data_IF_066548107223
#
_entry.id   IF_066548107223
#
_cell.length_a   1.000
_cell.length_b   1.000
_cell.length_c   1.000
_cell.angle_alpha   90.00
_cell.angle_beta   90.00
_cell.angle_gamma   90.00
#
_symmetry.space_group_name_H-M   'P 1'
#
loop_
_entity.id
_entity.type
_entity.pdbx_description
1 polymer ?
#
# COMPACT_ATOMS: atom_id res chain seq x y z
N UNK A 1 39.74 -8.71 -5.36
CA UNK A 1 38.79 -7.76 -4.91
C UNK A 1 38.74 -7.27 -3.61
N UNK A 2 38.88 -6.29 -3.13
CA UNK A 2 38.89 -6.34 -1.56
C UNK A 2 37.69 -6.31 -1.26
N UNK A 3 37.21 -7.31 0.18
CA UNK A 3 36.30 -7.29 0.74
C UNK A 3 36.13 -5.99 1.59
N UNK A 4 35.11 -4.69 1.09
CA UNK A 4 35.22 -3.98 1.90
C UNK A 4 33.71 -4.30 2.97
N UNK A 5 34.38 -4.50 4.18
CA UNK A 5 33.58 -4.71 5.29
C UNK A 5 33.15 -3.29 5.40
N UNK A 6 32.14 -2.97 5.21
CA UNK A 6 31.40 -1.81 5.94
C UNK A 6 29.93 -2.14 6.27
N UNK A 7 29.22 -2.28 7.43
CA UNK A 7 27.71 -1.49 7.66
C UNK A 7 26.83 -2.31 7.72
N UNK A 8 26.91 -3.61 8.81
CA UNK A 8 25.98 -4.43 10.15
C UNK A 8 25.89 -3.38 11.18
N UNK A 9 26.81 -2.90 11.75
CA UNK A 9 27.15 -1.86 12.98
C UNK A 9 25.80 -0.83 13.00
N UNK A 10 26.66 0.18 12.38
CA UNK A 10 26.17 1.56 11.57
C UNK A 10 24.76 1.37 11.63
N UNK A 11 24.44 0.43 10.47
CA UNK A 11 23.18 0.21 10.37
C UNK A 11 22.12 -0.02 11.38
N UNK A 12 22.27 -1.24 12.51
CA UNK A 12 21.58 -1.97 13.75
C UNK A 12 21.65 -0.21 14.99
N UNK A 13 22.59 0.54 14.53
CA UNK A 13 22.82 1.72 15.82
C UNK A 13 21.38 2.94 15.26
N UNK A 14 21.48 3.33 13.68
CA UNK A 14 20.50 3.85 13.25
C UNK A 14 19.42 3.16 13.22
N UNK A 15 18.95 1.82 12.88
CA UNK A 15 17.86 1.61 13.34
C UNK A 15 17.22 1.54 14.72
N UNK A 16 17.89 1.53 15.87
CA UNK A 16 17.59 1.59 16.74
C UNK A 16 17.07 2.73 17.22
N UNK A 17 18.29 3.54 16.78
CA UNK A 17 17.75 5.63 17.19
C UNK A 17 16.28 5.88 16.23
N UNK A 18 15.73 5.23 15.43
CA UNK A 18 14.72 5.37 14.58
C UNK A 18 13.42 4.29 14.94
N UNK A 19 13.95 3.36 15.49
CA UNK A 19 12.71 2.39 16.10
C UNK A 19 11.61 2.75 16.30
N UNK A 20 11.50 3.78 17.07
CA UNK A 20 9.83 4.31 17.77
C UNK A 20 9.61 4.71 16.09
N UNK A 21 10.40 5.47 15.32
CA UNK A 21 9.26 5.50 13.77
C UNK A 21 9.39 4.67 13.17
N UNK A 22 10.42 4.35 12.65
CA UNK A 22 10.28 2.37 11.73
C UNK A 22 9.09 1.75 12.42
N UNK A 23 8.97 1.77 13.57
CA UNK A 23 7.73 0.48 14.16
C UNK A 23 6.46 1.24 13.99
N UNK A 24 6.33 2.16 14.39
CA UNK A 24 5.02 3.07 14.47
C UNK A 24 4.27 2.90 12.86
N UNK A 25 5.10 3.30 12.11
CA UNK A 25 5.14 3.58 10.49
C UNK A 25 5.00 1.79 9.85
N UNK A 26 5.78 1.49 10.15
CA UNK A 26 5.30 -0.54 9.98
C UNK A 26 4.07 -0.79 10.78
N UNK A 27 3.51 -0.51 11.65
CA UNK A 27 2.10 -0.95 11.84
C UNK A 27 1.27 -0.33 10.96
N UNK A 28 1.17 1.05 10.85
CA UNK A 28 0.10 1.77 9.92
C UNK A 28 0.31 1.15 8.81
N UNK A 29 1.56 0.86 7.73
CA UNK A 29 1.47 0.22 6.73
C UNK A 29 0.27 -1.40 6.50
N UNK A 30 1.51 -1.60 8.09
CA UNK A 30 1.11 -3.29 7.72
C UNK A 30 -0.17 -3.46 8.80
N UNK A 31 -1.55 -2.44 8.59
CA UNK A 31 -2.13 -2.74 9.29
C UNK A 31 -3.57 -3.80 8.71
N UNK A 32 -4.08 -5.03 9.31
CA UNK A 32 -4.84 -5.81 8.76
C UNK A 32 -5.51 -6.68 9.95
N UNK A 33 -6.15 -5.39 10.23
CA UNK A 33 -7.44 -5.60 11.39
C UNK A 33 -8.84 -4.56 11.71
N UNK A 34 -9.59 -5.39 11.59
CA UNK A 34 -10.97 -4.65 11.70
C UNK A 34 -11.38 -4.34 13.48
N UNK A 35 -10.77 -5.27 14.60
CA UNK A 35 -10.61 -5.40 15.94
C UNK A 35 -10.45 -3.85 16.55
N UNK A 36 -11.51 -3.70 17.32
CA UNK A 36 -10.86 -2.41 17.63
C UNK A 36 -10.02 -2.17 19.06
N UNK A 37 -9.77 -3.58 19.92
CA UNK A 37 -8.80 -3.31 20.70
C UNK A 37 -7.34 -3.25 19.54
N UNK A 38 -7.71 -4.32 19.02
CA UNK A 38 -6.10 -3.96 17.88
C UNK A 38 -5.66 -3.05 17.59
N UNK A 39 -7.12 -1.82 16.84
CA UNK A 39 -6.90 -0.70 16.51
C UNK A 39 -6.55 0.39 17.13
N UNK A 40 -6.90 0.39 18.72
CA UNK A 40 -6.50 1.59 19.95
C UNK A 40 -5.40 0.57 20.57
N UNK A 41 -4.20 -0.55 20.43
CA UNK A 41 -3.39 -0.48 20.06
C UNK A 41 -2.11 0.08 19.59
N UNK A 42 -2.78 0.35 17.89
CA UNK A 42 -1.72 0.73 17.17
C UNK A 42 -1.85 2.24 17.92
N UNK A 43 -3.09 2.76 18.32
CA UNK A 43 -3.39 4.26 18.29
C UNK A 43 -2.26 4.89 19.31
N UNK A 44 -2.68 4.04 20.46
CA UNK A 44 -1.68 4.13 21.37
C UNK A 44 -0.23 4.29 21.22
N UNK A 45 0.32 3.31 20.69
CA UNK A 45 2.00 3.43 20.05
C UNK A 45 2.05 4.87 18.97
N UNK A 46 1.04 4.78 18.30
CA UNK A 46 1.53 6.23 17.48
C UNK A 46 1.44 7.55 18.43
N UNK A 47 0.15 7.59 19.27
CA UNK A 47 0.40 8.53 20.06
C UNK A 47 1.59 8.60 21.11
N UNK A 48 2.12 7.91 21.55
CA UNK A 48 3.39 7.54 22.58
C UNK A 48 4.52 7.84 21.41
N UNK A 49 4.72 7.01 20.88
CA UNK A 49 6.15 7.17 19.95
C UNK A 49 6.11 8.65 19.05
N UNK A 50 5.18 9.24 18.28
CA UNK A 50 5.13 10.23 17.66
C UNK A 50 4.50 11.47 18.07
N UNK A 51 3.56 11.92 18.59
CA UNK A 51 3.10 12.71 19.43
C UNK A 51 3.18 13.35 20.10
N UNK A 52 2.87 12.33 21.23
CA UNK A 52 3.52 12.89 22.61
C UNK A 52 4.74 13.18 22.89
N UNK A 53 5.54 12.40 21.96
CA UNK A 53 7.05 13.11 22.08
C UNK A 53 7.39 13.94 21.31
N UNK A 54 6.67 15.08 20.73
CA UNK A 54 6.66 15.99 19.69
C UNK A 54 7.79 16.03 18.99
N UNK A 55 7.60 15.47 18.01
CA UNK A 55 8.09 14.34 16.93
C UNK A 55 7.47 14.93 15.40
N UNK A 56 6.00 14.80 15.78
CA UNK A 56 5.30 15.11 14.68
C UNK A 56 3.99 15.61 15.40
N UNK A 57 3.21 16.63 14.46
CA UNK A 57 2.09 16.81 14.47
C UNK A 57 1.01 16.13 14.09
N UNK A 58 -0.37 16.05 15.49
CA UNK A 58 -1.39 15.63 14.85
C UNK A 58 -2.02 15.37 13.52
N UNK A 59 -2.09 16.63 12.86
CA UNK A 59 -2.62 16.80 11.38
C UNK A 59 -1.69 16.04 10.45
N UNK A 60 -0.63 15.84 10.85
CA UNK A 60 0.32 15.34 10.10
C UNK A 60 0.21 13.68 9.89
N UNK A 61 -0.22 13.05 11.25
CA UNK A 61 -0.22 11.56 11.07
C UNK A 61 -1.83 11.38 10.32
N UNK A 62 -2.76 12.14 10.62
CA UNK A 62 -3.84 12.12 9.68
C UNK A 62 -3.74 12.27 8.66
N UNK A 63 -3.02 13.22 8.43
CA UNK A 63 -2.69 13.54 6.67
C UNK A 63 -1.97 11.87 6.46
N UNK A 64 -0.92 11.77 6.59
CA UNK A 64 0.11 10.33 6.32
C UNK A 64 -1.05 9.17 6.44
N UNK A 65 -2.12 8.81 7.87
CA UNK A 65 -3.22 7.70 7.72
C UNK A 65 -3.95 7.96 6.17
N UNK A 66 -4.46 8.86 5.76
CA UNK A 66 -5.36 9.33 4.56
C UNK A 66 -4.33 8.38 3.08
N UNK A 67 -3.12 9.01 3.06
CA UNK A 67 -2.08 8.52 2.24
C UNK A 67 -1.62 7.17 2.14
N UNK A 68 -1.80 6.66 3.49
CA UNK A 68 -1.77 4.98 3.09
C UNK A 68 -2.89 4.16 2.56
N UNK A 69 -4.22 4.98 2.88
CA UNK A 69 -5.41 4.19 2.65
C UNK A 69 -5.14 3.59 0.88
N UNK A 70 -5.15 4.30 0.14
CA UNK A 70 -4.87 3.95 -1.36
C UNK A 70 -4.33 2.51 -1.66
N UNK A 71 -3.11 2.40 -0.95
CA UNK A 71 -2.08 0.91 -0.91
C UNK A 71 -2.86 -0.38 0.38
N UNK A 72 -3.74 -0.09 0.76
CA UNK A 72 -4.55 -0.81 1.81
C UNK A 72 -6.14 -1.25 1.91
N UNK A 73 -6.77 -0.69 1.15
CA UNK A 73 -8.35 0.21 0.90
C UNK A 73 -8.64 -0.84 1.96
N UNK A 74 -8.44 -2.56 1.83
CA UNK A 74 -9.37 -3.75 2.59
C UNK A 74 -9.66 -2.88 3.88
N UNK A 75 -8.71 -2.15 4.58
CA UNK A 75 -9.07 -1.89 5.79
C UNK A 75 -9.32 -0.11 6.07
N UNK A 76 -9.72 0.39 5.11
CA UNK A 76 -10.41 1.68 4.95
C UNK A 76 -11.47 2.21 6.10
N UNK A 77 -12.06 1.72 7.03
CA UNK A 77 -12.97 2.06 8.23
C UNK A 77 -11.50 2.04 9.23
N UNK A 78 -10.59 1.00 9.80
CA UNK A 78 -9.90 1.05 10.26
C UNK A 78 -8.88 2.01 10.08
N UNK A 79 -8.35 2.26 9.31
CA UNK A 79 -7.73 3.46 9.19
C UNK A 79 -8.83 5.28 9.75
N UNK A 80 -9.33 4.47 8.88
CA UNK A 80 -10.72 6.34 9.44
C UNK A 80 -11.13 6.30 11.12
N UNK A 81 -10.73 5.29 11.62
CA UNK A 81 -11.23 5.25 13.10
C UNK A 81 -9.96 5.51 13.84
N UNK A 82 -8.94 5.40 13.08
CA UNK A 82 -7.50 6.05 13.59
C UNK A 82 -7.54 7.05 13.20
N UNK A 83 -7.88 7.63 12.42
CA UNK A 83 -7.59 9.66 12.53
C UNK A 83 -8.97 10.09 13.29
N UNK A 84 -9.80 9.71 13.49
CA UNK A 84 -10.80 10.07 13.99
C UNK A 84 -10.71 9.84 15.74
N UNK A 85 -9.69 8.96 16.36
CA UNK A 85 -9.20 8.82 18.08
C UNK A 85 -8.55 10.47 18.01
N UNK A 86 -7.10 9.85 17.00
CA UNK A 86 -6.05 11.75 16.76
C UNK A 86 -6.79 12.60 16.78
N UNK A 87 -7.97 12.92 15.72
CA UNK A 87 -8.89 13.83 15.41
C UNK A 87 -9.40 14.66 17.02
N UNK A 88 -9.93 13.72 17.83
CA UNK A 88 -11.00 13.87 19.03
C UNK A 88 -10.08 14.51 19.82
N UNK A 89 -9.01 13.65 20.58
CA UNK A 89 -7.97 13.76 21.83
C UNK A 89 -6.98 15.07 21.49
N UNK A 90 -6.39 14.90 20.20
CA UNK A 90 -5.58 16.23 20.26
C UNK A 90 -6.43 17.63 19.60
N UNK A 91 -7.97 17.34 19.34
CA UNK A 91 -8.79 19.28 18.84
C UNK A 91 -7.82 19.51 17.29
N UNK A 92 -7.78 18.29 16.09
CA UNK A 92 -7.40 18.58 15.10
C UNK A 92 -8.50 19.46 14.02
N UNK A 93 -7.95 20.40 13.76
CA UNK A 93 -8.90 21.48 13.37
C UNK A 93 -9.39 21.35 11.82
N UNK A 94 -8.03 20.92 11.10
CA UNK A 94 -7.73 20.92 9.62
C UNK A 94 -7.05 20.38 9.23
N UNK A 95 -7.00 19.61 8.08
CA UNK A 95 -5.79 18.79 7.71
C UNK A 95 -5.40 19.27 6.15
N UNK A 96 -4.37 19.74 5.84
CA UNK A 96 -4.38 20.34 4.49
C UNK A 96 -3.32 19.38 3.26
N UNK A 97 -3.69 19.68 2.13
CA UNK A 97 -3.58 18.65 1.05
C UNK A 97 -4.32 17.38 1.58
N UNK A 98 -4.85 17.09 1.85
CA UNK A 98 -5.40 15.56 2.23
C UNK A 98 -5.81 15.28 0.72
N UNK A 99 -5.67 14.10 0.24
CA UNK A 99 -6.54 13.56 -0.71
C UNK A 99 -8.25 13.53 -0.87
N UNK A 100 -8.59 14.80 -1.34
CA UNK A 100 -10.32 14.90 -1.33
C UNK A 100 -11.11 13.71 -0.94
N UNK A 101 -10.79 12.56 -1.68
CA UNK A 101 -12.02 11.17 -1.48
C UNK A 101 -11.78 10.63 -0.06
N UNK A 102 -10.25 10.67 0.67
CA UNK A 102 -10.69 10.39 2.08
C UNK A 102 -11.16 11.51 2.61
N UNK A 103 -11.10 12.34 2.71
CA UNK A 103 -11.48 13.38 3.30
C UNK A 103 -13.02 13.40 3.31
N UNK A 104 -13.51 13.65 1.83
CA UNK A 104 -15.31 13.40 1.88
C UNK A 104 -15.59 11.71 2.48
N UNK A 105 -14.47 10.47 2.37
CA UNK A 105 -15.24 9.43 3.07
C UNK A 105 -15.16 9.94 4.64
N UNK A 106 -14.40 10.58 5.50
CA UNK A 106 -14.11 10.48 6.86
C UNK A 106 -15.77 11.77 6.93
N UNK A 107 -15.61 12.70 6.19
CA UNK A 107 -16.80 13.41 6.62
C UNK A 107 -18.19 12.40 6.19
N UNK A 108 -18.52 11.63 5.48
CA UNK A 108 -19.63 10.74 5.23
C UNK A 108 -19.52 9.64 6.61
N UNK A 109 -18.56 8.93 7.04
CA UNK A 109 -18.67 8.37 8.28
C UNK A 109 -19.16 9.40 9.80
N UNK A 110 -18.72 10.24 9.74
CA UNK A 110 -18.52 11.10 10.50
C UNK A 110 -18.91 12.55 11.23
N UNK A 111 -19.33 12.96 9.87
CA UNK A 111 -20.09 14.16 9.92
C UNK A 111 -19.10 15.57 10.29
N UNK A 112 -17.77 15.34 10.21
CA UNK A 112 -16.69 15.97 10.20
C UNK A 112 -15.85 16.41 9.02
N UNK A 113 -16.20 17.63 8.61
CA UNK A 113 -15.38 17.81 7.32
C UNK A 113 -13.57 18.78 7.89
N UNK A 114 -12.60 17.67 7.01
CA UNK A 114 -11.49 17.94 7.27
C UNK A 114 -10.45 19.31 6.82
N UNK A 115 -11.80 19.39 5.72
CA UNK A 115 -11.08 20.33 4.42
C UNK A 115 -11.67 21.32 4.17
N UNK A 116 -11.15 22.53 4.48
CA UNK A 116 -11.48 24.21 4.37
C UNK A 116 -11.99 24.20 3.01
N UNK A 117 -11.45 23.51 1.70
CA UNK A 117 -12.75 23.73 0.61
C UNK A 117 -13.82 23.23 0.53
N UNK A 118 -14.79 24.54 0.53
CA UNK A 118 -16.35 24.20 0.96
C UNK A 118 -16.92 23.40 -0.24
N UNK A 119 -16.37 22.98 -1.44
CA UNK A 119 -17.23 22.19 -2.65
C UNK A 119 -16.72 20.42 -2.50
N UNK A 120 -17.15 19.40 -1.41
CA UNK A 120 -17.26 18.63 -1.56
C UNK A 120 -18.59 18.50 -2.52
N UNK A 121 -18.30 17.79 -4.11
CA UNK A 121 -19.68 17.78 -4.43
C UNK A 121 -20.41 17.01 -4.29
N UNK A 122 -21.86 16.65 -3.70
CA UNK A 122 -22.39 15.94 -3.62
C UNK A 122 -23.14 14.48 -4.52
N UNK A 123 -22.38 14.62 -5.32
CA UNK A 123 -22.25 14.08 -6.33
C UNK A 123 -20.91 12.50 -6.54
N UNK A 124 -19.87 13.03 -5.96
CA UNK A 124 -18.55 12.80 -5.41
C UNK A 124 -18.85 11.62 -4.25
N UNK A 125 -20.05 12.01 -3.21
CA UNK A 125 -20.08 10.98 -1.86
C UNK A 125 -20.97 9.71 -2.13
N UNK A 126 -21.81 10.16 -3.44
CA UNK A 126 -22.88 9.11 -3.05
C UNK A 126 -22.33 7.55 -4.14
N UNK A 127 -21.23 8.08 -4.53
CA UNK A 127 -20.18 6.60 -5.16
C UNK A 127 -19.27 6.43 -4.13
N UNK A 128 -18.93 6.79 -3.10
CA UNK A 128 -17.89 6.33 -2.18
C UNK A 128 -18.51 5.11 -1.27
N UNK A 129 -19.39 4.40 -1.66
CA UNK A 129 -19.14 3.03 -1.02
C UNK A 129 -18.47 2.30 -1.37
N UNK A 130 -17.67 1.76 -0.46
CA UNK A 130 -16.03 1.07 -1.08
C UNK A 130 -16.80 -0.58 -1.17
N UNK A 131 -17.80 -1.06 -1.86
CA UNK A 131 -18.30 -1.63 -2.32
C UNK A 131 -19.78 -2.36 -1.82
N UNK A 132 -20.59 -2.73 -2.62
CA UNK A 132 -22.04 -3.06 -1.64
C UNK A 132 -21.45 -4.35 -1.65
N UNK A 133 -21.78 -5.21 -0.23
CA UNK A 133 -21.35 -6.15 0.58
C UNK A 133 -22.35 -7.20 -0.53
N UNK A 134 -21.53 -8.39 -1.00
CA UNK A 134 -22.17 -9.05 -2.35
C UNK A 134 -21.65 -8.77 -3.42
N UNK A 135 -20.50 -7.62 -4.23
CA UNK A 135 -19.80 -7.43 -5.29
C UNK A 135 -18.96 -8.81 -5.64
N UNK A 136 -18.54 -9.07 -6.81
CA UNK A 136 -17.40 -9.62 -7.31
C UNK A 136 -15.84 -9.35 -6.87
N UNK A 137 -16.22 -7.60 -6.60
CA UNK A 137 -14.49 -7.33 -5.74
C UNK A 137 -14.79 -7.45 -4.26
N UNK A 138 -15.76 -8.11 -3.60
CA UNK A 138 -15.49 -8.34 -2.28
C UNK A 138 -14.92 -9.79 -2.14
N UNK A 139 -15.65 -10.84 -3.31
CA UNK A 139 -14.87 -11.91 -3.51
C UNK A 139 -13.31 -12.01 -3.33
N UNK A 140 -12.85 -11.03 -4.63
CA UNK A 140 -11.58 -10.83 -5.14
C UNK A 140 -10.81 -10.39 -3.39
N UNK A 141 -11.15 -9.38 -2.91
CA UNK A 141 -10.41 -8.99 -2.00
C UNK A 141 -10.59 -9.74 -1.00
N UNK A 142 -11.42 -10.85 -0.85
CA UNK A 142 -11.11 -12.03 0.31
C UNK A 142 -10.62 -12.97 -0.03
N UNK A 143 -10.40 -12.74 -1.48
CA UNK A 143 -9.67 -14.34 -2.03
C UNK A 143 -10.46 -15.89 -1.67
N UNK A 144 -12.15 -15.50 -1.91
CA UNK A 144 -13.21 -16.67 -2.20
C UNK A 144 -13.63 -16.90 -3.11
N UNK A 145 -12.36 -17.51 -3.88
CA UNK A 145 -12.68 -18.25 -5.54
C UNK A 145 -14.13 -18.90 -5.24
N UNK A 146 -14.73 -19.63 -4.71
CA UNK A 146 -16.02 -20.30 -4.62
C UNK A 146 -17.26 -19.15 -4.77
N UNK A 147 -16.78 -18.00 -4.24
CA UNK A 147 -17.92 -16.86 -4.45
C UNK A 147 -17.72 -16.19 -6.20
N UNK A 148 -16.38 -16.24 -6.15
CA UNK A 148 -15.94 -15.64 -7.61
C UNK A 148 -15.98 -16.33 -8.76
N UNK A 149 -16.60 -17.59 -8.27
CA UNK A 149 -16.85 -18.81 -9.26
C UNK A 149 -18.32 -17.78 -10.20
N UNK A 150 -19.32 -18.37 -8.76
CA UNK A 150 -20.29 -18.28 -8.69
C UNK A 150 -20.58 -16.85 -9.92
N UNK A 151 -20.33 -15.83 -9.58
CA UNK A 151 -20.31 -14.64 -10.20
C UNK A 151 -20.02 -15.07 -12.03
N UNK A 152 -18.76 -15.30 -11.87
CA UNK A 152 -18.20 -15.62 -13.32
C UNK A 152 -19.69 -16.33 -14.18
N UNK A 153 -20.15 -17.57 -13.69
CA UNK A 153 -21.10 -18.44 -14.03
C UNK A 153 -22.44 -17.39 -14.55
N UNK A 154 -22.45 -16.45 -14.19
CA UNK A 154 -23.78 -15.27 -14.37
C UNK A 154 -24.38 -15.44 -15.51
N UNK A 155 -25.35 -15.39 -16.01
CA UNK A 155 -26.00 -14.95 -17.54
C UNK A 155 -25.25 -13.07 -17.65
N UNK A 156 -24.76 -13.30 -18.48
CA UNK A 156 -24.24 -11.24 -18.77
C UNK A 156 -22.64 -11.14 -18.11
N UNK A 157 -22.33 -11.97 -17.02
CA UNK A 157 -20.52 -11.38 -16.44
C UNK A 157 -19.88 -11.32 -18.25
N UNK A 158 -19.07 -10.10 -17.85
CA UNK A 158 -18.05 -9.67 -18.42
C UNK A 158 -16.62 -9.81 -17.91
N UNK A 159 -16.05 -10.41 -18.37
CA UNK A 159 -14.32 -10.48 -18.19
C UNK A 159 -13.86 -9.42 -18.06
N UNK A 160 -13.94 -8.90 -19.16
CA UNK A 160 -13.21 -7.61 -19.28
C UNK A 160 -13.78 -5.95 -18.38
N UNK A 161 -15.01 -6.48 -17.77
CA UNK A 161 -15.38 -5.50 -16.79
C UNK A 161 -14.00 -5.31 -16.08
N UNK A 162 -14.06 -3.46 -15.95
CA UNK A 162 -13.18 -2.95 -15.32
C UNK A 162 -13.88 -1.62 -13.83
N UNK A 163 -13.37 -2.11 -13.09
CA UNK A 163 -13.36 -1.16 -11.86
C UNK A 163 -12.60 0.30 -11.64
N UNK A 164 -13.85 1.13 -12.03
CA UNK A 164 -13.39 2.84 -11.82
C UNK A 164 -14.13 3.18 -10.87
N UNK A 165 -12.69 3.39 -9.67
CA UNK A 165 -13.07 3.55 -8.84
C UNK A 165 -11.95 4.86 -7.74
N UNK A 166 -11.89 5.83 -7.03
CA UNK A 166 -11.27 7.00 -6.78
C UNK A 166 -10.33 6.35 -5.72
N UNK A 167 -10.67 5.35 -5.02
CA UNK A 167 -9.87 4.62 -3.97
C UNK A 167 -8.88 3.88 -4.42
N UNK A 168 -8.51 3.67 -5.69
CA UNK A 168 -7.46 3.54 -6.12
C UNK A 168 -6.09 4.12 -6.87
N UNK A 169 -4.65 4.08 -6.45
CA UNK A 169 -3.85 4.68 -6.92
C UNK A 169 -3.54 5.39 -8.45
N UNK A 170 -4.49 4.45 -8.86
CA UNK A 170 -4.03 4.18 -10.73
C UNK A 170 -5.36 3.89 -11.55
N UNK A 171 -6.60 5.13 -11.07
CA UNK A 171 -7.97 4.84 -11.61
C UNK A 171 -8.41 4.94 -12.61
N UNK A 172 -7.72 5.68 -13.51
CA UNK A 172 -7.97 6.56 -14.51
C UNK A 172 -9.21 5.75 -16.01
N UNK A 173 -8.40 4.47 -16.20
CA UNK A 173 -8.75 3.76 -16.49
C UNK A 173 -9.52 2.53 -16.39
N UNK A 174 -9.73 2.74 -14.94
CA UNK A 174 -10.05 1.87 -14.23
C UNK A 174 -9.00 0.42 -13.76
N UNK A 175 -9.73 -0.25 -12.85
CA UNK A 175 -8.80 -1.93 -12.50
C UNK A 175 -9.56 -3.16 -13.01
N UNK A 176 -8.99 -3.70 -14.43
CA UNK A 176 -9.66 -5.06 -14.59
C UNK A 176 -9.31 -5.93 -13.41
N UNK A 177 -10.07 -7.21 -13.40
CA UNK A 177 -10.68 -8.21 -12.55
C UNK A 177 -8.99 -8.59 -11.95
N UNK A 178 -8.19 -9.04 -12.66
CA UNK A 178 -6.88 -9.26 -12.63
C UNK A 178 -5.80 -8.79 -12.35
N UNK A 179 -6.27 -7.21 -12.23
CA UNK A 179 -5.43 -6.05 -11.78
C UNK A 179 -6.03 -5.90 -10.02
N UNK A 180 -6.90 -6.35 -9.76
CA UNK A 180 -7.63 -6.56 -8.58
C UNK A 180 -7.25 -7.38 -7.93
N UNK A 181 -6.54 -8.68 -8.29
CA UNK A 181 -6.22 -10.34 -7.82
C UNK A 181 -4.93 -9.62 -6.95
N UNK A 182 -4.31 -9.22 -8.17
CA UNK A 182 -2.91 -8.32 -8.05
C UNK A 182 -2.59 -7.33 -6.78
N UNK A 183 -3.50 -6.25 -6.52
CA UNK A 183 -3.82 -5.51 -5.48
C UNK A 183 -4.11 -6.02 -3.91
N UNK A 184 -5.38 -7.05 -4.05
CA UNK A 184 -5.50 -7.70 -2.98
C UNK A 184 -4.73 -8.91 -2.76
N UNK A 185 -4.10 -9.62 -3.44
CA UNK A 185 -3.46 -10.80 -3.21
C UNK A 185 -3.97 -12.35 -3.33
N UNK A 186 -4.86 -11.95 -4.72
CA UNK A 186 -6.09 -13.04 -4.46
C UNK A 186 -5.71 -14.09 -5.60
N UNK A 187 -4.46 -14.98 -5.25
CA UNK A 187 -4.05 -16.28 -6.01
C UNK A 187 -4.80 -16.80 -6.67
N UNK A 188 -5.98 -17.53 -5.81
CA UNK A 188 -6.88 -18.08 -6.23
C UNK A 188 -7.77 -17.48 -7.30
N UNK A 189 -8.22 -16.54 -7.51
CA UNK A 189 -8.98 -15.90 -8.00
C UNK A 189 -8.32 -15.40 -9.53
N UNK A 190 -6.98 -14.94 -8.84
CA UNK A 190 -5.64 -14.50 -10.61
C UNK A 190 -5.78 -15.49 -11.15
N UNK A 191 -5.21 -17.69 -10.57
CA UNK A 191 -4.99 -17.88 -11.08
C UNK A 191 -6.40 -19.00 -12.43
N UNK A 192 -7.48 -18.78 -11.45
CA UNK A 192 -8.92 -19.22 -12.34
C UNK A 192 -8.91 -17.81 -13.60
N UNK A 193 -8.66 -16.76 -12.90
CA UNK A 193 -8.87 -15.88 -14.59
C UNK A 193 -7.89 -16.00 -15.51
N UNK A 194 -6.71 -16.71 -15.50
CA UNK A 194 -5.66 -16.89 -15.94
C UNK A 194 -6.29 -17.91 -16.88
N UNK A 195 -6.10 -19.01 -15.84
CA UNK A 195 -7.02 -20.52 -17.04
C UNK A 195 -7.80 -20.43 -17.43
N UNK A 196 -9.04 -19.29 -16.78
CA UNK A 196 -10.33 -20.08 -17.90
C UNK A 196 -10.83 -19.19 -18.65
N UNK A 197 -10.27 -17.67 -18.95
CA UNK A 197 -10.26 -16.69 -19.54
C UNK A 197 -8.60 -16.37 -20.23
N UNK A 198 -8.21 -16.82 -19.69
CA UNK A 198 -6.19 -16.21 -20.93
C UNK A 198 -6.09 -14.75 -20.83
N UNK A 199 -6.72 -14.06 -19.10
CA UNK A 199 -7.03 -12.73 -19.31
C UNK A 199 -5.25 -12.44 -18.69
N UNK A 200 -4.55 -11.13 -19.41
CA UNK A 200 -3.44 -10.71 -19.78
C UNK A 200 -2.89 -9.85 -18.52
N UNK A 201 -1.81 -10.30 -18.26
CA UNK A 201 -0.84 -9.49 -17.44
C UNK A 201 -0.22 -8.19 -17.72
N UNK A 202 -0.96 -7.33 -16.85
CA UNK A 202 -0.29 -6.10 -17.42
C UNK A 202 0.48 -5.56 -16.58
N UNK A 203 1.30 -4.17 -16.55
CA UNK A 203 2.00 -3.67 -16.41
C UNK A 203 1.20 -3.12 -14.67
N UNK A 204 0.43 -2.91 -14.08
CA UNK A 204 -0.78 -2.57 -13.38
C UNK A 204 -0.53 -4.04 -12.42
N UNK A 205 -0.44 -5.40 -13.05
CA UNK A 205 -0.41 -6.46 -12.33
C UNK A 205 1.02 -6.28 -11.52
N UNK A 206 1.72 -5.64 -11.95
CA UNK A 206 3.07 -5.91 -11.18
C UNK A 206 3.35 -4.47 -10.31
N UNK A 207 2.71 -3.43 -10.49
CA UNK A 207 2.77 -2.17 -9.71
C UNK A 207 2.06 -2.54 -8.83
N UNK A 208 1.10 -2.84 -8.87
CA UNK A 208 0.59 -3.34 -7.65
C UNK A 208 1.15 -4.36 -6.21
N UNK A 209 1.23 -5.53 -7.27
CA UNK A 209 2.28 -6.33 -6.32
C UNK A 209 3.22 -5.67 -5.64
N UNK A 210 3.97 -4.76 -6.03
CA UNK A 210 4.90 -4.02 -5.82
C UNK A 210 4.74 -3.29 -4.71
N UNK A 211 3.33 -2.59 -4.68
CA UNK A 211 3.15 -1.56 -3.91
C UNK A 211 2.13 -1.67 -2.76
N UNK A 212 1.54 -2.55 -2.84
CA UNK A 212 0.79 -3.26 -2.28
C UNK A 212 1.41 -4.52 -1.11
N UNK A 213 1.21 -4.80 -0.05
CA UNK A 213 2.68 -6.10 0.29
C UNK A 213 1.97 -7.38 0.20
N UNK A 214 2.23 -7.58 -1.06
CA UNK A 214 1.64 -9.20 -1.18
C UNK A 214 3.13 -9.64 -2.19
N UNK A 215 3.52 -10.19 -1.25
CA UNK A 215 4.83 -11.36 -1.62
C UNK A 215 4.27 -12.59 -2.77
N UNK A 216 2.95 -12.59 -2.40
CA UNK A 216 2.61 -14.03 -2.96
C UNK A 216 2.59 -14.02 -4.36
N UNK A 217 1.41 -12.63 -4.64
CA UNK A 217 1.71 -12.58 -6.76
C UNK A 217 2.58 -12.59 -6.89
N UNK A 218 3.94 -12.20 -6.48
CA UNK A 218 5.53 -11.35 -7.23
C UNK A 218 6.07 -12.62 -7.84
N UNK A 219 6.37 -13.96 -7.04
CA UNK A 219 7.18 -15.05 -7.83
C UNK A 219 5.76 -15.98 -9.25
N UNK A 220 4.57 -15.70 -9.05
CA UNK A 220 4.13 -16.18 -10.03
C UNK A 220 3.87 -15.14 -11.48
N UNK A 221 4.04 -13.69 -11.05
CA UNK A 221 3.87 -12.68 -11.95
C UNK A 221 5.34 -12.40 -12.89
N UNK A 222 6.65 -12.85 -11.72
CA UNK A 222 7.70 -12.88 -12.24
C UNK A 222 8.40 -13.84 -12.99
N UNK A 223 7.59 -14.97 -13.08
CA UNK A 223 7.73 -16.42 -13.50
C UNK A 223 7.25 -16.17 -14.87
N UNK A 224 5.99 -16.01 -14.77
CA UNK A 224 5.58 -15.69 -16.27
C UNK A 224 6.20 -14.79 -17.49
N UNK A 225 6.44 -13.56 -16.70
CA UNK A 225 7.31 -12.47 -17.32
C UNK A 225 9.04 -12.54 -17.36
N UNK A 226 9.37 -13.42 -18.27
CA UNK A 226 10.50 -13.60 -18.50
C UNK A 226 11.34 -12.13 -18.45
N UNK A 227 12.78 -12.27 -17.37
CA UNK A 227 12.82 -11.11 -16.83
C UNK A 227 13.35 -9.78 -17.69
N UNK A 228 12.45 -8.50 -18.30
CA UNK A 228 12.39 -7.76 -18.49
C UNK A 228 13.14 -6.51 -17.82
N UNK A 229 14.10 -5.85 -18.23
CA UNK A 229 14.78 -4.35 -17.81
C UNK A 229 14.12 -3.66 -17.23
N UNK A 230 12.64 -3.27 -17.98
CA UNK A 230 11.99 -2.27 -17.60
C UNK A 230 11.07 -2.30 -15.95
N UNK A 231 11.13 -3.49 -15.54
CA UNK A 231 10.47 -4.00 -14.40
C UNK A 231 11.15 -3.87 -13.28
N UNK A 232 12.78 -3.70 -13.39
CA UNK A 232 13.43 -3.84 -12.77
C UNK A 232 13.61 -2.10 -12.77
N UNK A 233 13.48 -1.12 -13.57
CA UNK A 233 13.52 0.50 -13.59
C UNK A 233 12.52 0.24 -13.01
N UNK A 234 11.12 0.23 -13.13
CA UNK A 234 10.04 0.70 -12.23
C UNK A 234 9.93 0.19 -11.02
N UNK A 235 10.42 -0.78 -10.72
CA UNK A 235 10.56 -1.24 -8.86
C UNK A 235 11.69 -0.43 -8.57
N UNK A 236 12.61 0.10 -9.28
CA UNK A 236 13.36 1.21 -8.43
C UNK A 236 12.65 2.71 -8.60
N UNK A 237 12.26 2.66 -9.02
CA UNK A 237 11.46 4.13 -9.90
C UNK A 237 10.56 4.32 -8.59
N UNK A 238 9.68 2.92 -8.34
CA UNK A 238 8.42 3.02 -7.22
C UNK A 238 9.18 3.37 -5.43
N UNK A 239 10.65 2.89 -5.40
CA UNK A 239 11.27 2.80 -4.36
C UNK A 239 11.74 4.14 -4.18
N UNK A 240 12.01 4.88 -5.62
CA UNK A 240 12.18 6.15 -5.41
C UNK A 240 11.50 7.23 -5.27
N UNK A 241 10.26 7.21 -5.59
CA UNK A 241 8.51 7.71 -5.23
C UNK A 241 8.39 7.57 -3.19
N UNK A 242 8.69 6.18 -3.21
CA UNK A 242 8.57 6.40 -1.58
C UNK A 242 9.67 7.23 -1.01
N UNK A 243 10.80 7.02 -1.36
CA UNK A 243 11.95 7.96 -1.80
C UNK A 243 11.38 9.76 -1.74
N UNK A 244 10.64 10.01 -2.69
CA UNK A 244 10.22 11.52 -2.72
C UNK A 244 9.47 11.55 -1.52
N UNK A 245 8.43 11.10 -1.26
CA UNK A 245 7.71 11.55 -0.27
C UNK A 245 8.13 11.57 0.83
N UNK A 246 9.17 10.80 1.59
CA UNK A 246 10.12 10.42 2.69
C UNK A 246 11.04 11.99 2.49
N UNK A 247 11.28 12.41 1.37
CA UNK A 247 12.58 13.53 1.24
C UNK A 247 11.57 14.98 1.21
N UNK A 248 10.34 15.11 1.67
CA UNK A 248 9.52 16.01 1.60
C UNK A 248 9.85 16.77 3.24
N UNK A 249 10.53 15.41 4.06
CA UNK A 249 10.72 15.81 5.90
C UNK A 249 11.92 16.71 5.65
N UNK A 250 12.24 17.47 6.58
CA UNK A 250 12.99 18.46 6.65
C UNK A 250 14.32 17.54 7.57
N UNK A 251 14.39 16.49 8.10
CA UNK A 251 15.18 15.77 8.84
C UNK A 251 16.35 15.21 8.12
N UNK A 252 17.56 15.77 8.36
CA UNK A 252 19.01 15.30 7.22
C UNK A 252 19.45 14.64 8.14
N UNK A 253 18.85 13.39 9.16
CA UNK A 253 19.61 12.67 9.63
C UNK A 253 18.76 11.43 9.43
N UNK A 254 17.27 11.68 9.15
CA UNK A 254 16.79 10.56 8.30
C UNK A 254 16.74 10.31 7.04
N UNK A 255 17.29 11.47 6.05
CA UNK A 255 18.14 11.44 5.05
C UNK A 255 18.87 10.60 4.32
N UNK A 256 19.97 11.05 5.48
CA UNK A 256 21.02 9.98 5.43
C UNK A 256 21.07 8.22 5.77
N UNK A 257 20.14 8.41 6.99
CA UNK A 257 19.72 6.65 7.14
C UNK A 257 18.83 5.75 5.57
N UNK A 258 18.19 6.80 5.43
CA UNK A 258 16.94 6.64 4.28
C UNK A 258 18.57 5.99 2.69
N UNK A 259 19.36 6.89 2.43
CA UNK A 259 20.60 6.77 1.81
C UNK A 259 21.16 5.28 2.54
N UNK A 260 21.74 4.95 3.35
CA UNK A 260 22.20 4.05 3.98
C UNK A 260 21.58 3.08 3.53
N UNK A 261 20.59 2.79 3.55
CA UNK A 261 19.17 2.00 3.44
C UNK A 261 19.41 1.34 1.83
N UNK A 262 19.54 2.55 1.11
CA UNK A 262 19.48 2.18 -0.58
C UNK A 262 20.92 1.76 -0.89
N UNK A 263 22.08 2.49 0.01
CA UNK A 263 23.14 1.69 -0.54
C UNK A 263 23.45 0.08 -0.11
N UNK A 264 22.70 0.02 0.88
CA UNK A 264 22.62 -1.54 1.73
C UNK A 264 21.88 -2.30 0.46
N UNK A 265 20.69 -2.45 -0.08
CA UNK A 265 19.36 -2.63 -0.38
C UNK A 265 19.94 -3.25 -1.90
N UNK A 266 20.40 -2.05 -2.37
CA UNK A 266 21.56 -2.13 -4.15
C UNK A 266 22.83 -3.18 -3.70
N UNK A 267 23.43 -2.78 -3.31
CA UNK A 267 24.54 -3.90 -2.70
C UNK A 267 24.11 -5.59 -2.49
N UNK A 268 22.69 -5.77 -1.74
CA UNK A 268 22.90 -6.67 -1.28
C UNK A 268 21.86 -7.50 -2.53
N UNK A 269 21.01 -6.62 -3.38
CA UNK A 269 20.06 -7.34 -4.60
C UNK A 269 21.16 -7.62 -5.50
N UNK A 270 21.62 -6.38 -5.87
CA UNK A 270 22.86 -6.82 -6.85
C UNK A 270 23.80 -8.13 -6.42
N UNK A 271 24.24 -8.43 -5.36
CA UNK A 271 24.90 -9.93 -4.81
C UNK A 271 24.00 -11.44 -5.09
N UNK A 272 22.60 -11.04 -4.97
CA UNK A 272 22.02 -12.31 -4.63
C UNK A 272 21.69 -12.42 -6.39
N UNK A 273 21.63 -11.41 -7.10
CA UNK A 273 20.97 -11.30 -8.33
C UNK A 273 22.27 -12.40 -9.67
N UNK A 274 23.31 -11.68 -8.65
CA UNK A 274 24.96 -12.50 -9.49
C UNK A 274 24.99 -14.03 -8.84
N UNK A 275 24.69 -13.61 -7.69
CA UNK A 275 24.51 -15.65 -6.80
C UNK A 275 23.52 -16.48 -7.92
N UNK A 276 22.39 -15.67 -8.29
CA UNK A 276 21.13 -16.88 -8.39
C UNK A 276 21.28 -16.97 -9.93
N UNK A 277 22.20 -16.05 -10.73
CA UNK A 277 22.74 -16.30 -12.24
C UNK A 277 24.05 -17.37 -12.07
N UNK A 278 25.00 -17.07 -11.40
CA UNK A 278 25.84 -18.35 -11.26
C UNK A 278 25.80 -19.37 -10.94
N UNK A 279 24.28 -19.92 -9.87
CA UNK A 279 24.22 -20.86 -9.27
C UNK A 279 23.67 -21.80 -10.66
N UNK A 280 22.50 -20.84 -11.60
CA UNK A 280 21.70 -21.56 -12.95
C UNK A 280 23.21 -21.40 -13.99
N UNK A 281 24.03 -20.94 -13.95
CA UNK A 281 25.10 -21.29 -14.97
C UNK A 281 26.27 -22.27 -14.82
N UNK A 282 25.81 -23.12 -13.84
CA UNK A 282 26.61 -23.99 -13.33
C UNK A 282 26.20 -25.01 -13.20
N UNK A 283 24.32 -25.38 -13.03
CA UNK A 283 24.33 -26.23 -13.26
C UNK A 283 22.90 -27.12 -14.77
N UNK A 284 24.38 -26.98 -15.44
CA UNK A 284 24.11 -27.36 -16.82
C UNK A 284 25.26 -28.47 -17.14
#
# INVERSE_FOLDING_TARGET
>A
MPKIDIVPKEYSELRNIYAYYINSFNALYQLKTRNDEEINSIYEMIKTNLIDSKKYLPENIVKDIFNIIPYNNRYTKSYLKLAKLIFDEYNVKTVIDTPNVFSSLFYKEYGINLNKSNEIENTELENLEIFPENSIYNAIMDNDLKRFISFTERDGFNEDQRLNCKFYPHSVDGYSLLELCCYYGAVDCFKFLRTKFDSEITLLCLKDTLTCQIFCAYEEVMLDMSYKPEILATYLKLFKLQYTLIFKNKNILFRNYIIILCEIYIKTYFASVTFFFISTLYDL
#
